data_IF_600800885928
#
_entry.id   IF_600800885928
#
_cell.length_a   1.000
_cell.length_b   1.000
_cell.length_c   1.000
_cell.angle_alpha   90.00
_cell.angle_beta   90.00
_cell.angle_gamma   90.00
#
_symmetry.space_group_name_H-M   'P 1'
#
loop_
_entity.id
_entity.type
_entity.pdbx_description
1 polymer ?
#
# COMPACT_ATOMS: atom_id res chain seq x y z
N UNK A 1 -7.48 40.22 -43.80
CA UNK A 1 -8.42 40.43 -42.74
C UNK A 1 -9.13 39.83 -42.31
N UNK A 2 -8.18 39.08 -40.80
CA UNK A 2 -8.39 38.02 -40.12
C UNK A 2 -9.92 38.26 -38.95
N UNK A 3 -10.33 37.69 -38.85
CA UNK A 3 -11.97 37.82 -38.11
C UNK A 3 -10.98 36.98 -36.37
N UNK A 4 -10.51 37.47 -35.42
CA UNK A 4 -10.70 36.76 -34.15
C UNK A 4 -12.14 36.94 -33.54
N UNK A 5 -12.69 35.60 -33.17
CA UNK A 5 -13.85 35.26 -32.15
C UNK A 5 -13.33 35.32 -30.81
N UNK A 6 -13.99 36.34 -29.97
CA UNK A 6 -13.64 36.07 -28.31
C UNK A 6 -14.84 35.62 -27.83
N UNK A 7 -14.96 33.94 -27.61
CA UNK A 7 -15.83 32.96 -26.74
C UNK A 7 -15.86 33.56 -25.47
N UNK A 8 -16.40 34.58 -24.91
CA UNK A 8 -16.74 34.74 -22.96
C UNK A 8 -17.08 33.68 -22.66
N UNK A 9 -16.98 33.15 -20.87
CA UNK A 9 -17.42 32.07 -20.36
C UNK A 9 -18.29 32.99 -19.40
N UNK A 10 -19.37 32.76 -19.23
CA UNK A 10 -20.12 33.15 -17.83
C UNK A 10 -20.16 32.26 -17.00
N UNK A 11 -19.65 32.82 -15.83
CA UNK A 11 -19.39 32.23 -14.35
C UNK A 11 -20.74 32.63 -13.88
N UNK A 12 -21.54 30.91 -14.14
CA UNK A 12 -22.48 30.75 -13.18
C UNK A 12 -22.32 30.34 -11.42
N UNK A 13 -22.26 31.59 -10.69
CA UNK A 13 -22.47 31.65 -9.47
C UNK A 13 -24.04 30.81 -8.48
N UNK A 14 -23.34 29.38 -8.39
CA UNK A 14 -24.38 28.63 -7.20
C UNK A 14 -23.99 29.19 -6.01
N UNK A 15 -25.06 30.05 -5.30
CA UNK A 15 -25.04 29.87 -3.82
C UNK A 15 -25.72 28.98 -3.37
N UNK A 16 -25.20 28.40 -2.42
CA UNK A 16 -25.82 26.82 -1.71
C UNK A 16 -25.94 27.71 -0.30
N UNK A 17 -26.83 26.85 0.36
CA UNK A 17 -27.87 27.75 1.37
C UNK A 17 -27.38 26.76 2.38
N UNK A 18 -26.54 27.77 3.71
CA UNK A 18 -26.64 27.29 4.82
C UNK A 18 -27.41 26.41 5.82
N UNK A 19 -27.27 24.79 6.00
CA UNK A 19 -28.26 24.28 6.25
C UNK A 19 -26.97 24.18 7.96
N UNK A 20 -28.35 24.25 9.00
CA UNK A 20 -27.74 24.46 10.67
C UNK A 20 -27.45 23.54 11.43
N UNK A 21 -26.42 23.81 12.28
CA UNK A 21 -25.66 22.88 13.04
C UNK A 21 -26.72 22.58 14.56
N UNK A 22 -27.42 21.38 14.76
CA UNK A 22 -27.90 21.60 15.89
C UNK A 22 -28.06 20.10 16.59
N UNK A 23 -27.00 19.38 17.37
CA UNK A 23 -27.10 18.37 18.08
C UNK A 23 -26.02 16.97 17.88
N UNK A 24 -24.97 16.71 19.00
CA UNK A 24 -26.41 15.84 19.88
C UNK A 24 -25.50 15.93 20.98
N UNK A 25 -26.54 15.65 22.34
CA UNK A 25 -26.18 15.35 23.69
C UNK A 25 -26.86 13.53 23.19
N UNK A 26 -25.64 13.05 23.74
CA UNK A 26 -25.71 11.52 24.40
C UNK A 26 -24.74 11.18 25.16
N UNK A 27 -24.98 10.83 26.26
CA UNK A 27 -23.87 10.76 26.95
C UNK A 27 -24.34 9.08 27.27
N UNK A 28 -23.95 7.81 26.94
CA UNK A 28 -23.98 6.81 26.87
C UNK A 28 -22.65 6.43 27.82
N UNK A 29 -22.80 5.71 29.44
CA UNK A 29 -21.87 5.37 30.11
C UNK A 29 -21.28 3.78 29.77
N UNK A 30 -20.81 3.21 29.11
CA UNK A 30 -20.49 1.59 29.08
C UNK A 30 -19.49 0.94 30.24
N UNK A 31 -19.69 0.02 30.94
CA UNK A 31 -18.85 -0.18 32.19
C UNK A 31 -17.62 -1.60 31.53
N UNK A 32 -16.56 -0.81 31.89
CA UNK A 32 -15.80 -2.02 32.48
C UNK A 32 -15.89 -3.11 32.23
N UNK A 33 -15.27 -3.85 30.89
CA UNK A 33 -15.18 -5.56 31.28
C UNK A 33 -13.52 -5.73 31.62
N UNK A 34 -13.14 -6.32 32.47
CA UNK A 34 -11.83 -7.20 33.02
C UNK A 34 -11.78 -8.43 31.85
N UNK A 35 -10.35 -8.19 30.97
CA UNK A 35 -10.12 -9.68 30.37
C UNK A 35 -9.52 -10.46 31.36
N UNK A 36 -9.88 -11.74 31.38
CA UNK A 36 -8.97 -12.81 32.46
C UNK A 36 -8.36 -13.70 31.46
N UNK A 37 -7.26 -13.75 31.74
CA UNK A 37 -6.16 -14.29 30.65
C UNK A 37 -6.08 -16.03 31.58
N UNK A 38 -6.12 -16.84 30.40
CA UNK A 38 -5.71 -18.82 30.91
C UNK A 38 -4.71 -18.63 31.00
N UNK A 39 -4.26 -20.21 31.82
CA UNK A 39 -2.78 -20.22 32.20
C UNK A 39 -2.17 -21.46 31.37
N UNK A 40 -0.53 -21.23 31.46
CA UNK A 40 0.17 -21.35 30.44
C UNK A 40 0.36 -22.69 31.38
N UNK A 41 0.14 -24.09 30.81
CA UNK A 41 0.73 -25.08 31.28
C UNK A 41 1.40 -25.88 30.56
N UNK A 42 2.71 -26.76 30.68
CA UNK A 42 3.14 -27.87 30.07
C UNK A 42 3.86 -28.00 28.50
N UNK A 43 5.03 -29.07 28.18
CA UNK A 43 5.62 -29.84 28.85
C UNK A 43 6.93 -30.01 27.77
N UNK A 44 7.96 -30.31 28.23
CA UNK A 44 8.92 -31.10 28.67
C UNK A 44 9.17 -31.93 27.26
N UNK A 45 10.45 -32.44 26.73
CA UNK A 45 10.52 -33.79 26.04
C UNK A 45 10.59 -33.74 24.77
N UNK A 46 11.33 -34.06 23.62
CA UNK A 46 12.12 -35.84 24.14
C UNK A 46 13.29 -35.34 22.56
N UNK A 47 13.66 -36.31 23.12
CA UNK A 47 15.59 -36.87 23.07
C UNK A 47 16.06 -37.39 21.27
N UNK A 48 16.87 -37.44 20.89
CA UNK A 48 17.80 -37.11 19.22
C UNK A 48 17.65 -38.65 19.15
N UNK A 49 17.05 -38.84 17.95
CA UNK A 49 17.27 -40.29 16.97
C UNK A 49 18.25 -40.18 16.23
N UNK A 50 18.91 -41.25 16.32
CA UNK A 50 19.72 -41.93 15.72
C UNK A 50 19.86 -42.37 13.96
N UNK A 51 21.06 -41.90 13.65
CA UNK A 51 20.83 -42.20 12.20
C UNK A 51 21.19 -43.73 11.99
N UNK A 52 20.93 -44.48 10.56
CA UNK A 52 21.26 -45.44 10.69
C UNK A 52 22.27 -45.80 9.15
N UNK A 53 23.42 -46.46 9.64
CA UNK A 53 24.76 -46.40 8.67
C UNK A 53 24.58 -47.24 7.10
N UNK A 54 25.39 -46.80 6.03
CA UNK A 54 25.54 -46.88 4.98
C UNK A 54 25.73 -48.76 5.07
N UNK A 55 25.30 -48.50 3.49
CA UNK A 55 25.57 -50.39 2.48
C UNK A 55 25.77 -49.79 1.78
N UNK A 56 26.98 -50.03 1.12
CA UNK A 56 27.27 -50.36 -0.66
C UNK A 56 27.30 -51.25 -1.58
N UNK A 57 26.37 -51.20 -2.07
CA UNK A 57 26.43 -52.84 -2.81
C UNK A 57 27.34 -51.93 -4.61
N UNK A 58 28.22 -52.14 -4.52
CA UNK A 58 29.35 -52.22 -6.08
C UNK A 58 28.48 -52.51 -7.13
N UNK A 59 28.01 -51.53 -7.82
CA UNK A 59 27.00 -51.93 -8.98
C UNK A 59 28.32 -51.78 -10.52
N UNK A 60 28.31 -52.99 -11.50
CA UNK A 60 29.05 -53.22 -12.25
C UNK A 60 29.16 -51.23 -13.06
N UNK A 61 30.60 -51.02 -13.51
CA UNK A 61 30.87 -49.80 -14.67
C UNK A 61 29.93 -50.12 -15.96
N UNK A 62 28.65 -49.54 -16.06
CA UNK A 62 28.50 -49.48 -17.38
C UNK A 62 28.59 -48.04 -17.86
N UNK A 63 29.45 -48.17 -19.46
CA UNK A 63 29.71 -46.75 -19.94
C UNK A 63 28.61 -45.76 -20.09
N UNK A 64 29.36 -44.91 -19.32
CA UNK A 64 28.13 -43.05 -19.42
C UNK A 64 28.78 -42.63 -20.52
N UNK A 65 27.20 -42.48 -21.74
CA UNK A 65 27.17 -41.72 -22.47
C UNK A 65 27.53 -40.06 -22.20
N UNK A 66 28.77 -39.24 -22.67
CA UNK A 66 28.76 -38.19 -22.61
C UNK A 66 28.24 -37.54 -22.71
N UNK A 67 26.83 -36.97 -21.40
CA UNK A 67 25.88 -35.89 -21.35
C UNK A 67 26.62 -34.89 -21.21
N UNK A 68 26.10 -34.24 -22.01
CA UNK A 68 26.32 -32.22 -21.93
C UNK A 68 25.27 -31.97 -21.44
N UNK A 69 25.64 -31.60 -20.24
CA UNK A 69 24.19 -30.82 -19.36
C UNK A 69 23.84 -29.40 -20.35
N UNK A 70 22.37 -29.83 -20.81
CA UNK A 70 21.94 -28.23 -21.23
C UNK A 70 22.58 -27.03 -20.41
N UNK A 71 22.89 -25.92 -21.27
CA UNK A 71 23.70 -24.86 -20.62
C UNK A 71 22.29 -24.37 -19.74
N UNK A 72 22.52 -24.33 -18.60
CA UNK A 72 21.71 -23.32 -17.52
C UNK A 72 21.83 -21.90 -17.79
N UNK A 73 20.46 -21.36 -18.63
CA UNK A 73 20.49 -20.06 -18.56
C UNK A 73 20.72 -19.45 -17.38
N UNK A 74 21.63 -18.71 -17.02
CA UNK A 74 21.75 -17.97 -15.83
C UNK A 74 20.38 -17.38 -15.58
N UNK A 75 19.98 -17.40 -14.27
CA UNK A 75 18.91 -16.64 -13.99
C UNK A 75 18.53 -15.33 -14.51
N UNK A 76 17.85 -15.02 -15.64
CA UNK A 76 17.56 -13.71 -15.41
C UNK A 76 17.20 -13.00 -14.28
N UNK A 77 18.17 -12.28 -14.19
CA UNK A 77 18.46 -10.98 -13.70
C UNK A 77 16.67 -10.26 -13.23
N UNK A 78 15.90 -10.80 -12.06
CA UNK A 78 14.78 -9.74 -11.85
C UNK A 78 14.80 -8.52 -11.80
N UNK A 79 15.08 -7.75 -12.58
CA UNK A 79 15.40 -6.31 -12.12
C UNK A 79 14.27 -5.29 -11.78
N UNK A 80 14.39 -5.58 -9.84
CA UNK A 80 13.66 -5.14 -9.20
C UNK A 80 12.82 -3.63 -9.71
N UNK A 81 11.82 -3.74 -10.16
CA UNK A 81 11.24 -1.93 -9.95
C UNK A 81 11.84 -1.16 -8.67
N UNK A 82 12.25 0.06 -9.76
CA UNK A 82 13.13 1.08 -8.80
C UNK A 82 11.86 2.18 -9.15
N UNK A 83 11.67 2.54 -8.01
CA UNK A 83 10.17 3.39 -7.42
C UNK A 83 10.90 4.28 -6.85
N UNK A 84 10.93 5.68 -7.06
CA UNK A 84 11.00 6.60 -6.34
C UNK A 84 9.76 7.82 -6.07
N UNK A 85 9.69 8.34 -4.97
CA UNK A 85 8.83 9.45 -4.84
C UNK A 85 9.54 10.80 -4.91
N UNK A 86 8.69 12.08 -5.38
CA UNK A 86 9.33 13.08 -5.46
C UNK A 86 7.98 14.08 -4.95
N UNK A 87 6.59 13.53 -4.68
CA UNK A 87 5.74 14.33 -3.73
C UNK A 87 4.89 13.22 -3.40
N UNK A 88 4.55 13.60 -1.96
CA UNK A 88 5.18 14.54 -0.97
C UNK A 88 6.31 14.44 -0.54
N UNK A 89 7.14 15.41 -0.17
CA UNK A 89 8.44 15.38 0.67
C UNK A 89 8.28 15.42 2.23
N UNK A 90 9.31 14.76 3.05
CA UNK A 90 9.37 14.26 4.24
C UNK A 90 8.69 15.53 4.97
N UNK A 91 7.91 15.34 5.72
CA UNK A 91 7.35 16.81 6.91
C UNK A 91 6.84 17.53 6.09
N UNK A 92 6.28 18.04 4.60
CA UNK A 92 5.19 18.15 4.56
C UNK A 92 4.09 18.14 5.07
N UNK A 93 3.47 19.31 5.13
CA UNK A 93 2.11 19.76 5.55
C UNK A 93 1.06 19.16 4.38
N UNK A 94 0.40 18.36 5.14
CA UNK A 94 -1.33 17.89 4.37
C UNK A 94 -2.32 18.00 5.02
N UNK A 95 -3.08 19.13 4.16
CA UNK A 95 -4.47 19.19 4.55
C UNK A 95 -5.36 18.52 4.51
N UNK A 96 -6.21 17.67 5.66
CA UNK A 96 -6.39 16.63 6.17
C UNK A 96 -7.63 16.47 5.38
N UNK A 97 -8.46 17.51 4.83
CA UNK A 97 -9.33 17.37 4.06
C UNK A 97 -9.51 17.17 2.72
N UNK A 98 -7.99 17.49 2.07
CA UNK A 98 -7.70 17.72 0.66
C UNK A 98 -7.21 16.47 -0.10
N UNK A 99 -7.76 16.74 -1.28
CA UNK A 99 -6.55 15.67 -2.23
C UNK A 99 -5.57 16.11 -2.08
N UNK A 100 -4.36 15.42 -2.31
CA UNK A 100 -2.76 16.02 -2.69
C UNK A 100 -2.21 14.89 -3.58
N UNK A 101 -1.38 14.85 -4.29
CA UNK A 101 -0.86 14.84 -5.27
C UNK A 101 0.67 13.47 -4.99
N UNK A 102 0.31 12.59 -4.67
CA UNK A 102 1.19 12.01 -4.49
C UNK A 102 1.90 11.48 -6.16
N UNK A 103 3.07 11.71 -5.83
CA UNK A 103 4.06 11.49 -7.35
C UNK A 103 5.17 11.04 -7.70
N UNK A 104 5.79 10.76 -8.03
CA UNK A 104 7.31 10.37 -8.40
C UNK A 104 8.05 9.48 -9.91
N UNK A 105 8.34 8.61 -9.79
CA UNK A 105 9.47 8.11 -11.02
C UNK A 105 9.27 6.61 -10.68
N UNK A 106 9.01 5.82 -11.69
CA UNK A 106 9.32 4.20 -11.82
C UNK A 106 9.82 3.60 -12.95
N UNK A 107 10.79 2.50 -12.65
CA UNK A 107 11.09 1.69 -13.56
C UNK A 107 11.18 0.25 -13.53
N UNK A 108 10.88 -0.17 -14.74
CA UNK A 108 10.88 -1.73 -14.90
C UNK A 108 9.70 -2.35 -13.80
N UNK A 109 8.72 -1.88 -13.94
CA UNK A 109 7.28 -2.12 -13.18
C UNK A 109 7.08 -3.17 -13.32
N UNK A 110 7.07 -3.83 -14.93
CA UNK A 110 6.57 -5.01 -15.61
C UNK A 110 4.67 -5.07 -15.40
N UNK A 111 4.21 -6.17 -15.51
CA UNK A 111 2.75 -6.23 -15.24
C UNK A 111 2.04 -5.57 -14.51
N UNK A 112 2.70 -5.16 -12.75
CA UNK A 112 2.26 -4.88 -11.44
C UNK A 112 1.67 -3.14 -11.56
N UNK A 113 1.06 -3.06 -10.76
CA UNK A 113 0.66 -1.62 -10.73
C UNK A 113 1.21 -0.79 -9.30
N UNK A 114 1.14 0.51 -9.41
CA UNK A 114 1.39 1.00 -8.40
C UNK A 114 0.40 1.61 -7.70
N UNK A 115 0.14 1.40 -6.13
CA UNK A 115 -0.89 1.62 -5.51
C UNK A 115 -0.27 2.67 -3.90
N UNK A 116 -1.39 3.29 -3.27
CA UNK A 116 -1.46 4.16 -2.01
C UNK A 116 -1.77 3.62 -1.16
N UNK A 117 -0.72 3.45 -0.44
CA UNK A 117 -1.35 3.25 1.11
C UNK A 117 -0.73 4.46 2.34
N UNK A 118 -1.72 5.09 2.84
CA UNK A 118 -1.44 5.58 3.97
C UNK A 118 -1.29 4.86 5.50
N UNK A 119 -0.17 4.54 6.16
CA UNK A 119 0.38 3.73 7.29
C UNK A 119 0.17 4.95 8.56
N UNK A 120 -1.52 4.86 9.39
CA UNK A 120 -1.40 5.33 10.38
C UNK A 120 -0.69 4.96 11.40
N UNK A 121 0.81 5.48 12.03
CA UNK A 121 1.39 4.73 12.54
C UNK A 121 0.79 4.25 14.25
N UNK A 122 0.12 5.39 14.69
CA UNK A 122 -0.49 5.23 15.87
C UNK A 122 -1.48 4.17 16.44
N UNK A 123 -2.63 4.00 14.90
CA UNK A 123 -3.29 2.91 15.26
C UNK A 123 -3.23 1.46 14.60
N UNK A 124 -1.71 1.64 13.72
CA UNK A 124 -1.30 0.57 13.44
C UNK A 124 -2.25 -0.31 12.34
N UNK A 125 -2.43 0.67 11.60
CA UNK A 125 -3.45 0.23 10.30
C UNK A 125 -3.14 0.63 9.18
N UNK A 126 -2.93 0.31 8.07
CA UNK A 126 -2.86 0.64 6.53
C UNK A 126 -4.09 1.18 6.07
N UNK A 127 -4.29 2.01 5.15
CA UNK A 127 -5.62 2.59 4.49
C UNK A 127 -5.27 2.74 2.81
N UNK A 128 -5.83 1.63 2.53
CA UNK A 128 -5.90 2.04 0.87
C UNK A 128 -6.44 3.38 0.43
N UNK A 129 -5.65 4.30 -0.03
CA UNK A 129 -5.97 5.68 -0.28
C UNK A 129 -5.91 6.59 -1.93
N UNK A 130 -6.17 5.23 -2.51
CA UNK A 130 -6.12 5.59 -4.08
C UNK A 130 -7.39 4.87 -4.89
N UNK A 131 -7.57 5.51 -5.76
CA UNK A 131 -9.14 5.47 -6.60
C UNK A 131 -8.68 4.27 -7.29
N UNK A 132 -7.56 3.64 -7.60
CA UNK A 132 -7.48 3.07 -8.59
C UNK A 132 -5.71 2.33 -9.20
N UNK A 133 -5.75 1.52 -10.18
CA UNK A 133 -3.99 1.64 -10.39
C UNK A 133 -3.64 2.90 -11.49
N UNK A 134 -2.57 3.28 -10.95
CA UNK A 134 -1.93 4.60 -12.13
C UNK A 134 -1.36 4.09 -12.97
N UNK A 135 -1.44 4.82 -13.88
CA UNK A 135 -1.46 5.06 -15.65
C UNK A 135 0.01 5.91 -15.21
N UNK A 136 1.10 4.87 -15.91
CA UNK A 136 2.45 5.39 -15.82
C UNK A 136 3.00 6.02 -17.20
N UNK A 137 3.05 7.52 -16.94
CA UNK A 137 3.63 7.77 -18.90
C UNK A 137 4.68 7.48 -19.49
N UNK A 138 4.92 7.11 -20.28
CA UNK A 138 6.43 7.16 -21.46
C UNK A 138 7.79 7.19 -20.86
N UNK A 139 7.93 8.47 -19.46
CA UNK A 139 9.46 8.40 -18.99
C UNK A 139 9.05 7.89 -18.12
N UNK A 140 8.19 7.03 -17.26
CA UNK A 140 7.84 6.52 -15.96
C UNK A 140 7.71 7.23 -14.72
N UNK A 141 7.15 8.43 -15.27
CA UNK A 141 6.72 9.65 -13.86
C UNK A 141 5.04 9.12 -14.12
N UNK A 142 4.48 9.24 -13.00
CA UNK A 142 3.31 8.88 -12.45
C UNK A 142 3.07 10.06 -11.50
N UNK A 143 1.55 10.12 -11.18
CA UNK A 143 0.64 10.78 -10.57
C UNK A 143 -0.85 10.70 -9.39
N UNK A 144 -0.66 9.98 -8.75
CA UNK A 144 -2.01 9.38 -8.25
C UNK A 144 -2.56 10.70 -7.00
N UNK A 145 -3.97 10.75 -7.36
CA UNK A 145 -4.60 11.92 -6.18
C UNK A 145 -4.75 10.67 -5.04
N UNK A 146 -4.66 11.32 -3.85
CA UNK A 146 -5.16 10.44 -3.13
C UNK A 146 -5.58 11.98 -1.87
N UNK A 147 -6.65 11.12 -0.57
CA UNK A 147 -7.34 11.91 -0.51
C UNK A 147 -6.41 11.71 1.26
N UNK A 148 -6.49 13.07 2.30
CA UNK A 148 -5.96 12.60 3.52
C UNK A 148 -6.99 11.53 4.22
N UNK A 149 -6.33 11.11 5.42
CA UNK A 149 -7.27 10.32 6.24
C UNK A 149 -8.31 11.20 7.00
N UNK A 150 -9.07 11.30 6.54
CA UNK A 150 -9.86 12.81 7.24
C UNK A 150 -9.81 12.96 9.19
N UNK A 151 -10.36 13.90 9.62
CA UNK A 151 -10.81 14.15 10.83
C UNK A 151 -11.04 12.84 12.01
N UNK A 152 -11.61 11.45 11.34
CA UNK A 152 -11.73 10.67 12.53
C UNK A 152 -10.12 10.43 12.84
N UNK A 153 -9.78 10.38 11.65
CA UNK A 153 -8.29 9.80 11.82
C UNK A 153 -7.00 10.41 12.53
N UNK A 154 -6.82 11.39 12.48
CA UNK A 154 -5.94 12.27 13.57
C UNK A 154 -6.67 13.77 13.74
N UNK A 155 -5.32 13.97 15.01
CA UNK A 155 -5.76 15.25 15.22
C UNK A 155 -4.49 16.10 14.51
N UNK A 156 -5.13 17.69 14.33
CA UNK A 156 -3.40 18.31 13.88
C UNK A 156 -2.33 18.25 14.53
N UNK A 157 -1.11 18.11 13.56
CA UNK A 157 -0.15 17.81 13.54
C UNK A 157 0.51 16.07 13.68
N UNK A 158 -0.58 15.24 13.70
CA UNK A 158 0.07 13.90 13.28
C UNK A 158 0.44 13.33 12.47
N UNK A 159 0.98 12.21 12.15
CA UNK A 159 2.25 11.75 11.17
C UNK A 159 1.62 10.74 10.97
N UNK A 160 1.72 10.20 9.12
CA UNK A 160 1.15 8.95 9.19
C UNK A 160 2.62 8.84 7.74
N UNK A 161 2.27 8.03 7.39
CA UNK A 161 3.18 7.42 6.14
C UNK A 161 3.05 7.67 5.03
N UNK A 162 2.87 8.21 3.85
CA UNK A 162 2.76 7.86 2.86
C UNK A 162 3.15 6.66 1.78
N UNK A 163 2.74 5.62 1.72
CA UNK A 163 3.59 4.46 1.31
C UNK A 163 3.10 3.60 0.28
N UNK A 164 3.89 3.93 -1.05
CA UNK A 164 4.08 3.49 -2.76
C UNK A 164 3.96 2.47 -2.42
N UNK A 165 2.64 1.37 -3.10
CA UNK A 165 3.03 0.04 -3.24
C UNK A 165 2.70 -0.46 -4.49
N UNK A 166 4.30 -1.92 -4.96
CA UNK A 166 3.54 -2.47 -6.19
C UNK A 166 2.95 -3.28 -5.70
N UNK A 167 1.99 -3.41 -6.64
CA UNK A 167 0.63 -4.74 -6.25
C UNK A 167 0.90 -5.56 -7.65
N UNK A 168 1.68 -6.58 -7.39
CA UNK A 168 1.41 -7.73 -8.29
C UNK A 168 -0.21 -8.14 -8.42
N UNK A 169 0.05 -9.41 -9.38
CA UNK A 169 -1.43 -9.93 -10.09
C UNK A 169 -2.23 -10.48 -8.94
N UNK A 170 -1.65 -10.95 -7.88
CA UNK A 170 -2.32 -11.23 -6.62
C UNK A 170 -3.13 -10.05 -5.53
N UNK A 171 -2.15 -9.37 -5.42
CA UNK A 171 -2.41 -8.24 -4.55
C UNK A 171 -3.52 -7.29 -5.12
N UNK A 172 -3.37 -7.37 -6.93
CA UNK A 172 -4.35 -6.32 -7.47
C UNK A 172 -5.86 -7.18 -7.51
N UNK A 173 -5.82 -8.56 -7.49
CA UNK A 173 -7.13 -9.27 -7.32
C UNK A 173 -7.32 -9.09 -6.38
N UNK A 174 -6.91 -8.56 -4.80
CA UNK A 174 -7.82 -8.37 -3.48
C UNK A 174 -7.83 -7.26 -3.07
N UNK A 175 -7.39 -6.32 -4.02
CA UNK A 175 -7.60 -5.05 -4.28
C UNK A 175 -8.46 -4.63 -4.65
N UNK A 176 -9.01 -5.28 -6.35
CA UNK A 176 -9.92 -4.97 -7.22
C UNK A 176 -11.37 -5.38 -6.58
N UNK A 177 -12.18 -4.31 -6.46
CA UNK A 177 -13.47 -4.30 -6.40
C UNK A 177 -13.82 -3.76 -5.13
N UNK A 178 -12.25 -3.41 -4.13
CA UNK A 178 -13.18 -2.48 -3.05
C UNK A 178 -13.62 -1.25 -3.35
N UNK A 179 -14.01 -1.11 -2.35
CA UNK A 179 -15.22 0.36 -2.17
C UNK A 179 -14.31 0.99 -1.69
N UNK A 180 -14.26 2.50 -2.08
CA UNK A 180 -13.19 3.26 -1.30
C UNK A 180 -13.86 4.19 -0.31
N UNK A 181 -15.53 4.35 -0.78
CA UNK A 181 -16.64 4.72 -0.40
C UNK A 181 -16.02 6.59 -0.50
N UNK A 182 -17.24 7.25 0.45
CA UNK A 182 -17.22 8.92 -0.07
C UNK A 182 -16.22 9.21 1.44
N UNK A 183 -15.79 8.16 2.52
CA UNK A 183 -14.90 8.56 3.91
C UNK A 183 -14.02 7.41 4.55
N UNK A 184 -14.78 6.34 3.49
CA UNK A 184 -13.73 4.83 4.31
C UNK A 184 -13.10 4.23 3.74
N UNK A 185 -11.85 4.38 3.44
CA UNK A 185 -10.99 3.81 3.04
C UNK A 185 -11.17 2.57 3.53
N UNK A 186 -11.12 1.59 2.70
CA UNK A 186 -10.47 -0.26 2.99
C UNK A 186 -9.53 -0.42 4.11
N UNK A 187 -9.76 -0.20 5.48
CA UNK A 187 -8.74 -0.61 6.31
C UNK A 187 -7.67 -2.19 5.93
N UNK A 188 -6.54 -1.65 6.51
CA UNK A 188 -5.96 -3.62 6.97
C UNK A 188 -4.80 -3.39 7.72
N UNK A 189 -4.61 -4.27 7.96
CA UNK A 189 -3.62 -5.10 9.59
C UNK A 189 -2.03 -5.04 9.05
N UNK A 190 -1.80 -5.33 8.14
CA UNK A 190 -0.66 -5.84 7.51
C UNK A 190 -1.27 -5.90 5.73
N UNK A 191 0.00 -5.06 5.24
CA UNK A 191 -0.23 -5.41 3.31
C UNK A 191 -0.47 -7.00 2.89
N UNK A 192 -1.67 -7.02 2.36
CA UNK A 192 -2.08 -7.77 1.28
C UNK A 192 -0.80 -8.81 0.75
N UNK A 193 -1.11 -10.28 0.80
CA UNK A 193 0.02 -10.81 -0.25
C UNK A 193 -0.03 -10.86 -1.78
N UNK A 194 1.35 -10.12 -2.05
CA UNK A 194 1.88 -9.85 -3.48
C UNK A 194 2.07 -8.13 -3.39
N UNK A 195 1.67 -7.51 -2.14
CA UNK A 195 1.86 -5.90 -2.28
C UNK A 195 3.33 -5.79 -1.58
N UNK A 196 3.66 -4.80 -2.40
CA UNK A 196 5.14 -4.64 -1.37
C UNK A 196 5.90 -2.93 -1.58
N UNK A 197 5.96 -2.81 -0.11
CA UNK A 197 6.08 -1.12 -0.48
C UNK A 197 7.76 -1.07 -1.05
N UNK A 198 7.32 -0.11 -1.94
CA UNK A 198 8.96 0.60 -2.82
C UNK A 198 9.66 1.99 -2.22
N UNK A 199 8.34 3.04 -2.51
CA UNK A 199 8.75 3.93 -1.94
C UNK A 199 7.65 4.09 -0.46
N UNK A 200 8.37 5.05 0.72
CA UNK A 200 7.55 5.82 1.87
C UNK A 200 8.16 7.02 2.16
N UNK A 201 6.81 7.88 2.02
CA UNK A 201 7.81 9.38 2.38
C UNK A 201 6.63 9.63 4.55
N UNK A 202 7.40 10.11 5.07
CA UNK A 202 6.70 10.52 6.25
C UNK A 202 6.15 12.17 6.22
N UNK A 203 4.95 12.14 6.22
CA UNK A 203 3.98 13.36 6.63
C UNK A 203 3.16 14.06 7.51
N UNK A 204 3.03 15.41 7.45
CA UNK A 204 2.06 16.08 9.03
C UNK A 204 0.93 16.48 8.61
N UNK A 205 0.05 16.18 9.22
CA UNK A 205 -1.33 16.51 8.99
C UNK A 205 -1.34 17.72 9.93
N UNK A 206 -2.02 18.42 8.66
CA UNK A 206 -2.18 20.15 9.76
C UNK A 206 -2.61 21.54 8.23
N UNK A 207 -3.07 22.06 9.10
CA UNK A 207 -3.49 23.25 8.13
C UNK A 207 -2.39 24.37 7.77
N UNK A 208 -2.65 24.70 6.01
CA UNK A 208 -1.45 25.59 5.74
C UNK A 208 -1.14 27.22 6.30
#
# INVERSE_FOLDING_TARGET
>A
MSVVTVVGVASMLWAMPERGAEGPQSTALVPSAKPSSPPLDGAAGHAPRKAPTSASPSVPETHRPTWKPPAVKAPDHVQMAAVELTSPGYGDLIDEDRDFPVAGTVRGLGDADLRIFIYAEERRRLYLADYGPEDINGDGGWSITSTGIGYEFGDDGDAYQVQVVRADNTCRKRLSGLDLGDDHYPEFSALPAGCQVRAQVRVIEGEE
#
